data_IF_426485287861
#
_entry.id   IF_426485287861
#
_cell.length_a   1.000
_cell.length_b   1.000
_cell.length_c   1.000
_cell.angle_alpha   90.00
_cell.angle_beta   90.00
_cell.angle_gamma   90.00
#
_symmetry.space_group_name_H-M   'P 1'
#
loop_
_entity.id
_entity.type
_entity.pdbx_description
1 polymer ?
#
# COMPACT_ATOMS: atom_id res chain seq x y z
N UNK A 1 -6.04 -22.84 11.89
CA UNK A 1 -6.42 -21.65 12.22
C UNK A 1 -6.40 -21.09 10.73
N UNK A 2 -7.32 -21.43 9.95
CA UNK A 2 -7.31 -20.69 8.95
C UNK A 2 -8.87 -19.58 9.06
N UNK A 3 -8.39 -18.67 9.53
CA UNK A 3 -9.25 -17.22 9.96
C UNK A 3 -9.42 -16.66 8.16
N UNK A 4 -10.88 -16.84 7.80
CA UNK A 4 -10.89 -16.68 6.39
C UNK A 4 -10.59 -14.53 6.40
N UNK A 5 -9.56 -15.08 5.51
CA UNK A 5 -8.56 -13.40 4.94
C UNK A 5 -9.41 -12.30 4.95
N UNK A 6 -11.28 -12.51 3.99
CA UNK A 6 -12.20 -11.47 4.00
C UNK A 6 -12.65 -10.86 5.31
N UNK A 7 -12.63 -11.14 6.44
CA UNK A 7 -13.34 -10.28 7.57
C UNK A 7 -12.54 -9.48 8.60
N UNK A 8 -11.16 -9.10 7.39
CA UNK A 8 -10.12 -7.74 8.24
C UNK A 8 -10.63 -6.90 7.68
N UNK A 9 -11.37 -6.10 8.11
CA UNK A 9 -12.16 -4.14 7.62
C UNK A 9 -10.47 -3.43 7.85
N UNK A 10 -10.45 -3.07 6.55
CA UNK A 10 -8.85 -2.21 7.05
C UNK A 10 -9.45 -0.63 7.31
N UNK A 11 -9.09 -0.30 8.69
CA UNK A 11 -9.51 0.71 9.17
C UNK A 11 -8.27 1.69 8.53
N UNK A 12 -8.74 2.94 7.81
CA UNK A 12 -7.73 3.83 7.60
C UNK A 12 -7.50 4.94 7.91
N UNK A 13 -7.95 5.31 9.09
CA UNK A 13 -7.79 6.08 10.27
C UNK A 13 -6.26 4.85 11.22
N UNK A 14 -6.68 3.77 11.29
CA UNK A 14 -5.37 3.72 12.22
C UNK A 14 -4.21 3.24 11.38
N UNK A 15 -4.94 2.76 9.96
CA UNK A 15 -3.22 2.91 8.84
C UNK A 15 -2.36 3.91 8.89
N UNK A 16 -3.32 5.62 8.85
CA UNK A 16 -3.22 6.81 8.61
C UNK A 16 -2.05 7.47 10.36
N UNK A 17 -2.08 6.23 10.90
CA UNK A 17 -1.53 6.89 12.82
C UNK A 17 -0.41 5.43 12.91
N UNK A 18 -0.49 4.45 11.80
CA UNK A 18 0.46 3.71 11.61
C UNK A 18 2.29 3.90 12.21
N UNK A 19 2.74 3.31 12.67
CA UNK A 19 4.32 3.99 12.83
C UNK A 19 5.37 3.72 12.39
N UNK A 20 5.71 4.74 11.84
CA UNK A 20 7.16 4.86 10.88
C UNK A 20 8.32 4.99 11.66
N UNK A 21 9.02 3.61 11.80
CA UNK A 21 10.30 3.83 12.94
C UNK A 21 11.08 5.33 12.62
N UNK A 22 11.60 5.81 13.25
CA UNK A 22 12.55 7.11 12.24
C UNK A 22 13.34 7.21 12.27
N UNK A 23 14.31 6.32 12.55
CA UNK A 23 15.58 5.52 11.66
C UNK A 23 15.06 5.11 10.59
N UNK A 24 14.29 3.91 10.48
CA UNK A 24 13.48 3.60 8.59
C UNK A 24 13.03 4.60 8.23
N UNK A 25 12.23 5.65 8.45
CA UNK A 25 11.76 6.50 7.86
C UNK A 25 12.99 7.86 6.93
N UNK A 26 14.33 8.09 7.39
CA UNK A 26 15.23 8.87 6.92
C UNK A 26 16.23 7.64 5.85
N UNK A 27 16.36 5.93 6.57
CA UNK A 27 16.77 5.61 5.42
C UNK A 27 16.18 4.95 3.93
N UNK A 28 14.59 5.14 4.21
CA UNK A 28 13.91 4.43 3.04
C UNK A 28 13.97 6.05 2.01
N UNK A 29 13.89 7.29 2.64
CA UNK A 29 13.51 8.66 2.09
C UNK A 29 14.70 8.73 0.79
N UNK A 30 16.01 8.21 1.80
CA UNK A 30 17.31 8.09 1.46
C UNK A 30 17.23 7.15 -0.52
N UNK A 31 16.65 6.22 0.02
CA UNK A 31 16.87 5.04 -1.14
C UNK A 31 15.86 5.27 -2.09
N UNK A 32 14.49 5.66 -1.63
CA UNK A 32 13.32 5.89 -2.41
C UNK A 32 12.53 7.48 -2.78
N UNK A 33 13.46 8.70 -2.20
CA UNK A 33 12.52 9.85 -2.62
C UNK A 33 13.43 10.70 -2.38
N UNK A 34 15.00 10.36 -2.12
CA UNK A 34 15.77 11.62 -2.51
C UNK A 34 16.02 12.22 -3.71
N UNK A 35 15.86 11.54 -4.54
CA UNK A 35 16.01 12.22 -6.30
C UNK A 35 14.80 12.38 -6.55
N UNK A 36 13.73 12.29 -5.87
CA UNK A 36 12.27 12.66 -6.81
C UNK A 36 11.99 14.54 -6.18
N UNK A 37 11.96 15.24 -7.18
CA UNK A 37 12.13 16.69 -7.18
C UNK A 37 10.24 17.22 -6.23
N UNK A 38 9.42 16.41 -5.93
CA UNK A 38 8.13 16.76 -5.73
C UNK A 38 8.67 16.37 -3.68
N UNK A 39 10.03 16.00 -3.56
CA UNK A 39 9.55 15.22 -1.86
C UNK A 39 10.99 16.34 -1.65
N UNK A 40 10.89 17.37 -0.87
CA UNK A 40 12.03 18.40 -0.21
C UNK A 40 12.72 17.71 1.03
N UNK A 41 11.87 16.88 1.87
CA UNK A 41 12.52 16.42 2.89
C UNK A 41 11.78 15.69 3.67
N UNK A 42 12.73 14.70 4.71
CA UNK A 42 11.94 13.91 5.30
C UNK A 42 10.73 13.49 6.07
N UNK A 43 10.61 14.74 6.09
CA UNK A 43 9.42 15.12 6.80
C UNK A 43 8.34 15.07 6.05
N UNK A 44 8.00 15.79 4.41
CA UNK A 44 7.24 15.59 3.61
C UNK A 44 7.01 14.16 2.91
N UNK A 45 7.80 13.26 3.12
CA UNK A 45 8.34 11.93 2.86
C UNK A 45 7.03 12.01 3.82
N UNK A 46 7.27 11.54 4.67
CA UNK A 46 6.11 11.04 5.97
C UNK A 46 4.96 11.08 6.24
N UNK A 47 4.82 12.55 5.37
CA UNK A 47 3.54 13.01 5.13
C UNK A 47 2.64 12.73 3.90
N UNK A 48 3.58 12.65 2.40
CA UNK A 48 3.29 12.01 1.87
C UNK A 48 3.08 10.78 1.51
N UNK A 49 3.80 9.86 2.80
CA UNK A 49 2.95 8.46 2.58
C UNK A 49 1.64 8.38 3.26
N UNK A 50 1.41 9.03 3.92
CA UNK A 50 -0.05 9.09 5.73
C UNK A 50 -1.05 9.68 4.39
N UNK A 51 -0.68 11.00 3.35
CA UNK A 51 -1.40 11.04 2.66
C UNK A 51 -2.32 10.08 1.46
N UNK A 52 -0.93 9.25 1.55
CA UNK A 52 -1.14 8.15 0.04
C UNK A 52 -2.08 7.09 0.63
N UNK A 53 -1.84 6.77 1.90
CA UNK A 53 -2.48 5.92 2.88
C UNK A 53 -4.53 6.97 2.97
N UNK A 54 -4.07 7.72 2.91
CA UNK A 54 -5.65 8.63 3.29
C UNK A 54 -6.61 8.63 1.57
N UNK A 55 -5.97 8.49 0.87
CA UNK A 55 -6.15 8.58 -0.59
C UNK A 55 -6.25 7.94 -1.81
N UNK A 56 -5.61 6.86 -1.86
CA UNK A 56 -4.91 5.76 -2.32
C UNK A 56 -6.07 4.85 -2.29
N UNK A 57 -5.93 3.95 -3.53
CA UNK A 57 -6.79 3.00 -3.46
C UNK A 57 -6.00 1.74 -2.59
N UNK A 58 -7.09 0.94 -1.97
CA UNK A 58 -6.77 0.00 -0.95
C UNK A 58 -6.51 -1.39 -1.67
N UNK A 59 -6.26 -2.32 -1.31
CA UNK A 59 -5.49 -3.91 -1.93
C UNK A 59 -5.23 -4.30 -0.90
N UNK A 60 -5.34 -5.93 -0.60
CA UNK A 60 -4.24 -7.25 0.00
C UNK A 60 -3.56 -7.59 -1.00
N UNK A 61 -2.39 -7.46 -0.30
CA UNK A 61 -1.11 -8.87 -1.14
C UNK A 61 0.08 -9.55 0.08
N UNK A 62 0.17 -10.54 -0.75
CA UNK A 62 1.37 -11.63 -0.09
C UNK A 62 2.49 -11.24 -0.46
N UNK A 63 3.14 -11.02 -0.06
CA UNK A 63 4.93 -10.71 -0.28
C UNK A 63 5.50 -11.22 0.78
N UNK A 64 7.07 -12.41 0.20
CA UNK A 64 7.88 -12.80 1.11
C UNK A 64 7.31 -13.55 1.90
N UNK A 65 5.92 -14.52 1.67
CA UNK A 65 4.81 -15.02 2.93
C UNK A 65 4.04 -14.56 3.62
N UNK A 66 4.62 -12.92 3.45
CA UNK A 66 3.53 -12.34 4.29
C UNK A 66 2.18 -11.11 4.01
N UNK A 67 1.21 -11.60 4.50
CA UNK A 67 0.00 -10.80 4.13
C UNK A 67 0.20 -8.74 4.44
N UNK A 68 0.14 -8.20 3.33
CA UNK A 68 -0.08 -6.83 3.66
C UNK A 68 -0.73 -5.72 3.15
N UNK A 69 -1.10 -4.93 3.71
CA UNK A 69 -2.39 -3.77 2.87
C UNK A 69 -1.17 -3.05 2.37
N UNK A 70 -1.36 -2.46 0.68
CA UNK A 70 -1.34 -1.99 -0.18
C UNK A 70 -2.47 -0.58 -0.49
N UNK A 71 -1.43 0.85 -0.50
CA UNK A 71 -2.30 1.86 -0.53
C UNK A 71 -1.80 2.54 -1.60
N UNK A 72 -2.48 2.46 -3.00
CA UNK A 72 -1.90 3.24 -4.24
C UNK A 72 -2.36 4.33 -4.78
N UNK A 73 -1.43 5.79 -4.98
CA UNK A 73 -2.45 6.98 -5.24
C UNK A 73 -1.53 7.02 -6.73
N UNK A 74 -2.24 6.50 -7.68
CA UNK A 74 -2.26 6.58 -9.59
C UNK A 74 -2.09 7.94 -10.00
N UNK A 75 -2.69 8.99 -8.96
CA UNK A 75 -2.39 10.55 -9.81
C UNK A 75 -0.55 10.95 -9.65
N UNK A 76 -0.52 10.32 -8.51
CA UNK A 76 0.82 11.05 -7.82
C UNK A 76 1.72 9.56 -8.48
N UNK A 77 1.65 8.45 -8.65
CA UNK A 77 2.31 7.16 -9.02
C UNK A 77 2.96 6.90 -7.69
N UNK A 78 2.21 6.84 -6.46
CA UNK A 78 3.04 6.54 -5.17
C UNK A 78 2.31 5.59 -4.46
N UNK A 79 3.10 4.31 -4.04
CA UNK A 79 2.59 3.14 -3.66
C UNK A 79 2.88 3.16 -1.86
N UNK A 80 2.08 2.69 -1.07
CA UNK A 80 2.68 2.45 0.41
C UNK A 80 2.31 1.51 1.03
N UNK A 81 3.14 0.49 1.66
CA UNK A 81 2.69 -0.42 1.98
C UNK A 81 2.58 -0.65 3.73
N UNK A 82 1.78 -1.15 4.29
CA UNK A 82 1.44 -1.20 5.45
C UNK A 82 1.06 -2.95 6.39
N UNK A 83 1.72 -3.12 7.11
CA UNK A 83 1.70 -4.32 8.31
C UNK A 83 0.05 -5.05 7.96
N UNK A 84 -0.26 -6.07 7.84
CA UNK A 84 -1.59 -6.55 8.13
C UNK A 84 -2.31 -6.25 9.26
N UNK A 85 -1.63 -5.93 10.45
CA UNK A 85 -2.31 -5.76 11.90
C UNK A 85 -2.58 -3.77 12.11
N UNK A 86 -1.97 -3.48 10.74
CA UNK A 86 -2.12 -2.04 10.41
C UNK A 86 -1.61 -0.84 11.88
N UNK A 87 -0.03 -1.65 12.08
CA UNK A 87 0.71 -0.92 13.03
C UNK A 87 1.65 -0.43 12.27
N UNK A 88 2.55 -0.64 11.53
CA UNK A 88 3.68 -0.14 10.84
C UNK A 88 3.45 0.21 9.46
N UNK A 89 4.16 1.35 8.79
CA UNK A 89 4.36 1.57 7.68
C UNK A 89 5.69 0.74 7.32
N UNK A 90 5.61 0.36 6.16
CA UNK A 90 6.82 -1.09 5.36
C UNK A 90 7.57 0.14 4.58
N UNK A 91 6.84 0.91 3.75
CA UNK A 91 7.58 1.56 2.50
C UNK A 91 6.86 2.49 2.21
N UNK A 92 7.36 2.98 1.33
CA UNK A 92 6.74 4.11 0.43
C UNK A 92 7.38 4.37 -0.75
N UNK A 93 7.53 4.15 -1.67
CA UNK A 93 7.86 4.15 -3.27
C UNK A 93 6.85 4.71 -4.05
N UNK A 94 8.15 6.01 -4.64
CA UNK A 94 7.55 7.21 -6.00
C UNK A 94 8.18 6.59 -6.80
N UNK A 95 6.76 7.00 -7.91
CA UNK A 95 7.25 7.21 -9.32
C UNK A 95 6.94 5.53 -10.00
N UNK A 96 6.02 4.69 -9.54
CA UNK A 96 5.70 3.54 -8.67
C UNK A 96 4.59 3.88 -10.30
N UNK A 97 4.55 2.34 -11.39
CA UNK A 97 4.06 2.54 -12.32
C UNK A 97 2.53 1.07 -12.08
N UNK A 98 2.07 1.58 -12.63
CA UNK A 98 0.70 0.73 -12.30
C UNK A 98 0.64 -1.09 -12.47
N UNK A 99 1.32 -1.61 -13.67
CA UNK A 99 2.28 -2.52 -13.75
C UNK A 99 2.84 -3.55 -12.20
N UNK A 100 4.08 -2.20 -11.57
CA UNK A 100 4.36 -3.19 -10.48
C UNK A 100 2.92 -3.42 -9.48
N UNK A 101 1.89 -2.56 -9.30
CA UNK A 101 1.29 -2.58 -8.53
C UNK A 101 0.27 -3.84 -8.65
N UNK A 102 0.15 -4.03 -10.22
CA UNK A 102 -1.16 -5.08 -10.32
C UNK A 102 -0.15 -6.76 -10.24
N UNK A 103 0.95 -6.48 -10.37
CA UNK A 103 2.03 -7.56 -10.08
C UNK A 103 2.19 -8.02 -9.19
N UNK A 104 2.20 -7.17 -7.89
CA UNK A 104 1.75 -7.27 -6.01
C UNK A 104 0.41 -7.98 -6.03
N UNK A 105 -0.77 -7.53 -6.60
CA UNK A 105 -2.11 -7.83 -6.78
C UNK A 105 -2.09 -9.25 -7.11
N UNK A 106 -1.71 -9.39 -8.50
CA UNK A 106 -2.21 -10.50 -8.71
C UNK A 106 -1.29 -11.86 -8.84
N UNK A 107 -0.17 -11.66 -8.84
CA UNK A 107 1.47 -12.65 -8.85
C UNK A 107 1.50 -12.96 -7.71
N UNK A 108 1.56 -11.87 -6.55
CA UNK A 108 1.77 -12.56 -4.92
C UNK A 108 0.41 -11.87 -3.74
N UNK A 109 -1.05 -11.26 -4.33
CA UNK A 109 -1.52 -11.08 -3.90
C UNK A 109 -2.69 -12.32 -3.96
N UNK A 110 -3.25 -13.01 -2.53
CA UNK A 110 -4.55 -13.50 -2.71
C UNK A 110 -6.14 -12.75 -2.90
N UNK A 111 -6.16 -11.56 -3.46
CA UNK A 111 -6.96 -11.25 -4.73
C UNK A 111 -8.28 -10.27 -3.75
N UNK A 112 -8.14 -10.14 -2.53
CA UNK A 112 -8.92 -9.33 -2.11
C UNK A 112 -9.14 -7.52 -1.93
N UNK A 113 -9.73 -7.00 -2.96
CA UNK A 113 -9.74 -5.73 -2.59
C UNK A 113 -10.60 -4.74 -2.18
N UNK A 114 -10.79 -3.85 -1.28
CA UNK A 114 -11.61 -2.97 0.15
C UNK A 114 -11.83 -1.92 -0.74
N UNK A 115 -11.32 -1.20 -1.51
CA UNK A 115 -11.79 -0.23 -1.98
C UNK A 115 -11.44 0.74 -3.30
N UNK A 116 -11.50 -0.26 -4.45
CA UNK A 116 -11.41 0.21 -5.64
C UNK A 116 -12.73 0.48 -6.38
N UNK A 117 -13.99 1.55 -6.07
CA UNK A 117 -15.02 1.79 -6.58
C UNK A 117 -14.83 1.58 -8.45
N UNK A 118 -13.52 1.62 -9.22
CA UNK A 118 -13.80 2.34 -10.36
C UNK A 118 -12.42 1.27 -11.22
N UNK A 119 -12.03 0.08 -10.63
CA UNK A 119 -11.15 -0.93 -10.88
C UNK A 119 -10.68 -1.16 -11.92
N UNK A 120 -9.82 -0.64 -13.17
CA UNK A 120 -9.92 -1.28 -14.34
C UNK A 120 -9.29 -2.59 -14.57
N UNK A 121 -9.41 -3.27 -13.32
CA UNK A 121 -8.97 -4.56 -13.25
C UNK A 121 -10.42 -5.09 -12.77
N UNK A 122 -12.01 -5.09 -12.70
CA UNK A 122 -12.97 -5.36 -12.31
C UNK A 122 -13.20 -6.39 -13.72
N UNK A 123 -12.63 -7.44 -13.80
CA UNK A 123 -12.60 -8.76 -14.27
C UNK A 123 -13.18 -9.52 -13.60
N UNK A 124 -15.09 -9.93 -13.44
CA UNK A 124 -15.60 -10.50 -12.73
C UNK A 124 -14.32 -11.83 -12.03
N UNK A 125 -14.52 -12.40 -10.48
CA UNK A 125 -13.80 -13.49 -10.47
C UNK A 125 -15.37 -14.18 -10.46
N UNK A 126 -14.93 -14.86 -11.83
CA UNK A 126 -16.55 -15.56 -11.79
C UNK A 126 -16.12 -16.69 -10.44
N UNK A 127 -17.46 -16.80 -9.95
CA UNK A 127 -18.02 -17.89 -8.85
C UNK A 127 -17.91 -19.17 -10.02
N UNK A 128 -16.59 -19.29 -10.51
CA UNK A 128 -16.89 -21.08 -11.01
C UNK A 128 -17.26 -22.29 -9.83
N UNK A 129 -18.74 -22.18 -9.41
CA UNK A 129 -19.13 -23.14 -8.31
C UNK A 129 -18.49 -24.80 -8.89
#
# INVERSE_FOLDING_TARGET
>A
MTGDVTDFEVDRSRCVRAAWPEEALFDHYERHARRDPRIRSVTAYGRMARDTIRKGHIFWYKHAGVMKIGFYNDRKKIFVAVTSDQSRILTCITKVRIDYVEDLFYTEGAGVLVDWPNCPFYWEVANDG
#
